data_IF_234194907732
#
_entry.id   IF_234194907732
#
_cell.length_a   1.000
_cell.length_b   1.000
_cell.length_c   1.000
_cell.angle_alpha   90.00
_cell.angle_beta   90.00
_cell.angle_gamma   90.00
#
_symmetry.space_group_name_H-M   'P 1'
#
loop_
_entity.id
_entity.type
_entity.pdbx_description
1 polymer ?
#
# COMPACT_ATOMS: atom_id res chain seq x y z
N UNK A 1 25.75 -0.33 35.00
CA UNK A 1 24.60 0.00 35.17
C UNK A 1 24.41 0.63 33.41
N UNK A 2 23.66 -0.05 32.43
CA UNK A 2 22.09 -0.27 32.45
C UNK A 2 22.11 -1.09 31.54
N UNK A 3 21.18 -1.82 31.64
CA UNK A 3 20.56 -2.85 30.65
C UNK A 3 19.55 -2.48 29.88
N UNK A 4 19.89 -2.46 28.26
CA UNK A 4 19.33 -1.77 27.09
C UNK A 4 18.27 -2.33 27.26
N UNK A 5 16.56 -1.20 27.78
CA UNK A 5 15.58 -1.61 27.37
C UNK A 5 15.17 -1.64 26.27
N UNK A 6 15.47 -2.92 25.14
CA UNK A 6 15.06 -2.48 23.67
C UNK A 6 13.84 -3.43 23.56
N UNK A 7 13.35 -2.35 22.91
CA UNK A 7 11.97 -2.86 22.26
C UNK A 7 11.18 -3.77 22.69
N UNK A 8 10.20 -3.79 23.70
CA UNK A 8 9.04 -4.41 24.22
C UNK A 8 7.82 -3.63 23.63
N UNK A 9 8.03 -2.15 22.72
CA UNK A 9 7.20 -1.49 22.13
C UNK A 9 6.34 -1.86 20.83
N UNK A 10 7.44 -2.55 19.76
CA UNK A 10 6.92 -3.01 18.78
C UNK A 10 6.20 -4.38 18.79
N UNK A 11 6.13 -4.88 19.57
CA UNK A 11 4.65 -6.21 20.20
C UNK A 11 3.19 -5.63 19.87
N UNK A 12 3.33 -4.39 20.86
CA UNK A 12 1.97 -3.80 21.15
C UNK A 12 1.24 -2.37 20.83
N UNK A 13 1.86 -1.55 20.16
CA UNK A 13 1.79 -0.58 20.14
C UNK A 13 2.55 0.20 18.46
N UNK A 14 1.27 0.00 17.89
CA UNK A 14 1.14 0.41 16.24
C UNK A 14 1.08 1.77 16.30
N UNK A 15 1.80 2.15 14.59
CA UNK A 15 1.53 3.52 14.10
C UNK A 15 1.84 4.79 15.01
N UNK A 16 2.45 4.42 15.88
CA UNK A 16 2.73 5.58 16.61
C UNK A 16 3.47 7.39 16.03
N UNK A 17 4.15 6.84 14.79
CA UNK A 17 4.22 7.68 13.28
C UNK A 17 4.08 7.33 12.55
N UNK A 18 3.21 7.68 11.79
CA UNK A 18 2.17 7.04 10.44
C UNK A 18 3.01 8.38 9.84
N UNK A 19 3.39 7.78 8.65
CA UNK A 19 4.15 8.28 7.33
C UNK A 19 3.07 8.68 6.23
N UNK A 20 2.84 9.84 6.37
CA UNK A 20 1.37 10.27 5.27
C UNK A 20 1.52 10.81 3.96
N UNK A 21 1.64 10.24 2.67
CA UNK A 21 1.37 10.29 1.15
C UNK A 21 0.67 10.88 0.50
N UNK A 22 0.72 12.20 0.14
CA UNK A 22 -0.47 13.02 -0.81
C UNK A 22 -0.80 12.61 -2.06
N UNK A 23 -2.08 12.25 -2.82
CA UNK A 23 -1.58 11.95 -4.10
C UNK A 23 -1.93 13.46 -4.86
N UNK A 24 -1.14 13.44 -5.99
CA UNK A 24 -0.49 14.45 -6.61
C UNK A 24 -2.03 15.60 -7.11
N UNK A 25 -2.92 14.39 -7.60
CA UNK A 25 -3.99 15.27 -7.60
C UNK A 25 -4.81 16.13 -6.37
N UNK A 26 -4.64 16.24 -5.72
CA UNK A 26 -4.63 16.78 -4.71
C UNK A 26 -6.51 16.11 -3.50
N UNK A 27 -6.90 14.82 -4.26
CA UNK A 27 -7.98 14.45 -4.26
C UNK A 27 -7.92 13.85 -2.36
N UNK A 28 -6.78 13.54 -2.32
CA UNK A 28 -6.18 13.20 -0.89
C UNK A 28 -5.59 12.14 -0.33
N UNK A 29 -5.16 11.96 0.72
CA UNK A 29 -3.74 11.27 1.06
C UNK A 29 -3.96 9.53 1.25
N UNK A 30 -3.06 8.65 1.13
CA UNK A 30 -3.23 7.92 2.02
C UNK A 30 -1.77 7.16 2.60
N UNK A 31 -1.77 6.01 3.25
CA UNK A 31 -0.96 6.00 4.59
C UNK A 31 -0.94 4.27 4.80
N UNK A 32 0.53 3.58 5.57
CA UNK A 32 0.20 2.37 5.93
C UNK A 32 0.32 2.23 7.45
N UNK A 33 -1.15 1.33 7.18
CA UNK A 33 -1.84 1.17 8.69
C UNK A 33 -1.38 -0.49 8.93
N UNK A 34 -0.60 -0.32 10.42
CA UNK A 34 0.60 -1.81 10.67
C UNK A 34 -0.38 -2.19 11.61
N UNK A 35 -0.65 -3.43 11.94
CA UNK A 35 -0.91 -4.26 13.01
C UNK A 35 -0.15 -5.57 13.02
N UNK A 36 -0.06 -6.39 14.31
CA UNK A 36 0.51 -7.22 14.85
C UNK A 36 1.18 -8.25 13.76
N UNK A 37 0.47 -8.74 12.82
CA UNK A 37 0.13 -9.33 11.62
C UNK A 37 0.35 -8.99 10.15
N UNK A 38 -0.45 -7.83 10.09
CA UNK A 38 -0.92 -7.12 8.83
C UNK A 38 -0.76 -5.66 8.42
N UNK A 39 -0.05 -5.41 7.23
CA UNK A 39 -0.01 -4.05 6.48
C UNK A 39 -1.21 -3.93 5.54
N UNK A 40 -1.67 -3.10 5.93
CA UNK A 40 -2.70 -2.43 4.65
C UNK A 40 -2.93 -1.07 4.64
N UNK A 41 -2.93 -1.11 3.13
CA UNK A 41 -3.04 0.70 2.80
C UNK A 41 -4.01 1.21 2.67
N UNK A 42 -4.41 2.58 3.29
CA UNK A 42 -5.81 3.15 4.05
C UNK A 42 -5.71 4.24 2.85
N UNK A 43 -6.90 4.82 2.27
CA UNK A 43 -7.19 6.14 1.68
C UNK A 43 -8.17 6.60 2.72
N UNK A 44 -8.10 7.97 2.49
CA UNK A 44 -8.39 9.62 2.98
C UNK A 44 -8.86 10.07 1.56
N UNK A 45 -10.52 10.08 1.15
CA UNK A 45 -11.00 10.86 0.17
C UNK A 45 -11.24 12.24 1.00
N UNK A 46 -11.00 13.96 0.61
CA UNK A 46 -11.22 14.82 1.33
C UNK A 46 -12.78 15.14 1.29
N UNK A 47 -13.19 14.19 -0.50
CA UNK A 47 -15.07 14.13 -0.30
C UNK A 47 -16.04 13.96 0.87
N UNK A 48 -15.59 12.43 1.04
CA UNK A 48 -15.55 11.25 2.27
C UNK A 48 -15.09 11.22 3.55
N UNK A 49 -14.62 12.08 3.59
CA UNK A 49 -13.53 12.11 4.79
C UNK A 49 -13.63 10.54 5.39
N UNK A 50 -13.85 10.07 5.19
CA UNK A 50 -13.28 8.13 6.53
C UNK A 50 -12.32 7.43 5.60
N UNK A 51 -11.90 7.04 6.37
CA UNK A 51 -10.52 5.81 5.91
C UNK A 51 -11.07 4.89 5.79
N UNK A 52 -10.69 4.32 4.50
CA UNK A 52 -11.29 3.50 3.65
C UNK A 52 -9.76 2.43 3.18
N UNK A 53 -10.08 1.08 2.61
CA UNK A 53 -8.95 0.46 2.31
C UNK A 53 -8.68 0.87 1.10
N UNK A 54 -7.58 1.35 0.53
CA UNK A 54 -6.99 1.94 -0.60
C UNK A 54 -7.20 1.02 -2.13
N UNK A 55 -7.63 -0.52 -1.45
CA UNK A 55 -7.58 -1.22 -2.61
C UNK A 55 -8.01 -2.84 -1.62
N UNK A 56 -8.67 -4.02 -2.19
CA UNK A 56 -8.51 -4.76 -1.61
C UNK A 56 -6.85 -5.47 -1.19
N UNK A 57 -6.90 -5.92 -0.56
CA UNK A 57 -5.13 -6.55 -0.24
C UNK A 57 -5.04 -7.92 -0.73
N UNK A 58 -6.11 -8.79 -0.50
CA UNK A 58 -5.69 -9.84 -1.11
C UNK A 58 -6.20 -10.26 -2.29
N UNK A 59 -6.86 -9.53 -3.48
CA UNK A 59 -6.65 -9.07 -5.03
C UNK A 59 -5.64 -8.61 -5.09
N UNK A 60 -4.94 -7.82 -4.23
CA UNK A 60 -3.79 -6.89 -5.03
C UNK A 60 -2.35 -7.82 -5.01
N UNK A 61 -2.43 -8.93 -3.95
CA UNK A 61 -1.19 -10.07 -3.96
C UNK A 61 -1.76 -10.62 -4.82
N UNK A 62 -2.84 -11.73 -5.10
CA UNK A 62 -2.94 -12.44 -6.41
C UNK A 62 -2.66 -11.62 -7.32
N UNK A 63 -3.24 -10.92 -8.06
CA UNK A 63 -2.85 -10.24 -9.17
C UNK A 63 -1.44 -9.58 -9.21
N UNK A 64 -0.47 -9.55 -8.32
CA UNK A 64 0.82 -9.54 -8.10
C UNK A 64 1.76 -10.84 -8.49
N UNK A 65 1.37 -11.74 -7.64
CA UNK A 65 1.85 -13.12 -7.70
C UNK A 65 1.46 -13.63 -8.84
N UNK A 66 0.28 -13.12 -9.67
CA UNK A 66 0.33 -14.38 -10.70
C UNK A 66 1.35 -13.60 -11.98
N UNK A 67 0.76 -11.80 -12.27
CA UNK A 67 2.41 -11.50 -13.14
C UNK A 67 3.44 -11.45 -12.66
N UNK A 68 3.84 -11.68 -11.35
CA UNK A 68 5.46 -12.05 -11.33
C UNK A 68 5.49 -13.15 -11.05
N UNK A 69 4.98 -14.30 -11.18
CA UNK A 69 5.12 -15.89 -10.99
C UNK A 69 5.88 -16.54 -9.53
N UNK A 70 5.71 -15.13 -8.63
CA UNK A 70 6.52 -15.57 -7.29
C UNK A 70 5.52 -15.21 -6.46
N UNK A 71 5.57 -16.11 -5.23
CA UNK A 71 5.14 -16.16 -4.06
C UNK A 71 5.13 -14.79 -3.47
N UNK A 72 4.18 -14.13 -3.02
CA UNK A 72 3.81 -13.05 -2.41
C UNK A 72 3.55 -13.45 -1.04
N UNK A 73 4.00 -13.06 -0.30
CA UNK A 73 3.31 -13.19 1.30
C UNK A 73 2.66 -11.84 1.87
N UNK A 74 1.43 -12.16 2.66
CA UNK A 74 0.51 -10.90 2.61
C UNK A 74 1.04 -9.75 3.10
N UNK A 75 2.05 -10.18 4.53
CA UNK A 75 2.83 -8.96 5.00
C UNK A 75 4.50 -8.17 4.15
N UNK A 76 4.64 -9.08 3.31
CA UNK A 76 5.79 -8.62 2.49
C UNK A 76 5.43 -7.63 1.19
N UNK A 77 4.25 -7.05 1.34
CA UNK A 77 3.41 -6.30 0.20
C UNK A 77 3.95 -4.84 0.55
N UNK A 78 5.14 -4.62 0.10
CA UNK A 78 6.27 -3.06 -0.43
C UNK A 78 5.71 -2.40 -1.52
N UNK A 79 4.84 -1.54 -1.43
CA UNK A 79 4.20 -0.69 -2.95
C UNK A 79 4.99 0.62 -2.15
N UNK A 80 5.49 1.60 -3.35
CA UNK A 80 5.69 2.99 -3.48
C UNK A 80 4.84 3.75 -4.27
N UNK A 81 5.21 4.87 -4.45
CA UNK A 81 4.80 6.35 -5.39
C UNK A 81 3.26 5.59 -5.73
N UNK A 82 2.72 5.42 -4.99
CA UNK A 82 0.97 5.07 -5.20
C UNK A 82 0.36 6.08 -5.73
N UNK A 83 -0.60 6.60 -6.87
CA UNK A 83 -0.69 7.42 -7.54
C UNK A 83 -2.28 6.81 -8.05
N UNK A 84 -3.28 7.75 -7.88
CA UNK A 84 -4.43 7.40 -8.72
C UNK A 84 -4.25 8.04 -10.31
N UNK A 85 -4.63 7.04 -11.06
CA UNK A 85 -4.95 7.35 -12.71
C UNK A 85 -6.47 7.72 -12.80
N UNK A 86 -7.19 8.00 -13.82
CA UNK A 86 -8.49 8.21 -14.17
C UNK A 86 -8.86 6.89 -14.77
N UNK A 87 -10.43 6.93 -14.60
CA UNK A 87 -10.68 5.81 -14.77
C UNK A 87 -11.20 4.72 -13.79
N UNK A 88 -10.62 4.67 -12.63
CA UNK A 88 -10.39 3.81 -11.36
C UNK A 88 -9.12 3.30 -11.43
N UNK A 89 -8.16 3.37 -12.17
CA UNK A 89 -6.89 2.89 -11.97
C UNK A 89 -5.87 3.63 -11.08
N UNK A 90 -4.82 2.58 -10.68
CA UNK A 90 -3.95 3.08 -9.27
C UNK A 90 -2.86 2.44 -9.89
N UNK A 91 -1.75 3.91 -10.25
CA UNK A 91 -0.40 3.69 -10.48
C UNK A 91 0.35 3.14 -9.02
N UNK A 92 1.26 2.43 -8.92
CA UNK A 92 2.57 2.32 -7.87
C UNK A 92 3.97 1.64 -8.55
N UNK A 93 4.53 2.04 -7.35
CA UNK A 93 6.18 0.93 -7.94
C UNK A 93 6.14 -0.44 -7.04
N UNK A 94 6.47 -1.45 -7.72
CA UNK A 94 6.95 -2.58 -6.93
C UNK A 94 8.49 -3.34 -7.37
N UNK A 95 8.82 -3.95 -6.83
CA UNK A 95 10.52 -4.26 -7.23
C UNK A 95 11.12 -3.35 -8.13
N UNK A 96 11.07 -2.35 -7.82
CA UNK A 96 11.75 -0.99 -8.91
C UNK A 96 10.75 -1.17 -10.20
N UNK A 97 9.51 -1.91 -10.46
CA UNK A 97 8.88 -1.68 -11.58
C UNK A 97 7.85 -0.52 -11.39
N UNK A 98 6.92 -0.06 -12.47
CA UNK A 98 6.29 0.52 -12.27
C UNK A 98 5.04 -0.60 -12.86
N UNK A 99 3.93 -0.31 -12.51
CA UNK A 99 2.79 -0.90 -12.49
C UNK A 99 1.48 0.35 -12.70
N UNK A 100 0.58 -0.72 -13.59
CA UNK A 100 -1.19 0.00 -12.89
C UNK A 100 -2.10 -0.72 -12.94
N UNK A 101 -2.90 -0.54 -12.31
CA UNK A 101 -3.79 -1.54 -11.69
C UNK A 101 -5.32 -1.12 -11.53
N UNK A 102 -5.82 -1.60 -12.51
CA UNK A 102 -7.37 -1.61 -12.36
C UNK A 102 -8.39 -1.84 -11.34
N UNK A 103 -8.84 -0.89 -10.36
CA UNK A 103 -9.11 -1.65 -8.69
C UNK A 103 -10.64 -2.49 -9.14
N UNK A 104 -11.28 -2.15 -10.54
CA UNK A 104 -12.53 -2.64 -10.45
C UNK A 104 -12.27 -4.63 -11.27
N UNK A 105 -11.87 -4.51 -11.69
CA UNK A 105 -10.98 -5.72 -12.36
C UNK A 105 -9.88 -6.73 -11.98
N UNK A 106 -8.91 -5.59 -11.03
CA UNK A 106 -7.78 -6.20 -10.87
C UNK A 106 -6.57 -6.34 -12.12
N UNK A 107 -6.67 -6.37 -13.23
CA UNK A 107 -6.12 -6.82 -13.95
C UNK A 107 -4.60 -5.50 -13.93
N UNK A 108 -3.30 -6.63 -13.81
CA UNK A 108 -1.99 -5.48 -13.70
C UNK A 108 -1.42 -5.37 -15.14
N UNK A 109 -0.83 -4.25 -15.45
CA UNK A 109 -0.02 -3.95 -16.80
C UNK A 109 1.16 -3.58 -15.98
N UNK A 110 2.29 -3.92 -16.58
CA UNK A 110 3.43 -3.30 -16.52
C UNK A 110 3.86 -1.99 -17.29
N UNK A 111 4.48 -1.06 -16.76
CA UNK A 111 4.38 0.45 -17.36
C UNK A 111 5.63 0.32 -17.90
N UNK A 112 6.05 0.47 -19.10
CA UNK A 112 7.25 0.73 -19.72
C UNK A 112 8.20 1.87 -19.12
N UNK A 113 9.06 1.95 -18.42
CA UNK A 113 9.77 2.83 -18.39
C UNK A 113 10.38 3.72 -19.65
N UNK A 114 9.94 5.09 -20.08
CA UNK A 114 9.79 5.42 -21.58
C UNK A 114 11.84 6.20 -20.81
#
# INVERSE_FOLDING_TARGET
VSFLHDNHNNKTVFNLKTKINWFKDGTGLWFIDYSKNKKTYKLVDFKNTKVVDLFNHNKMVSALTEFSEKLIKENQLSLSNIEKRGKGNLEFKFENKSYVLNLKSYQLTLQEEK
#
